data_IF_187566762324
#
_entry.id   IF_187566762324
#
_cell.length_a   1.000
_cell.length_b   1.000
_cell.length_c   1.000
_cell.angle_alpha   90.00
_cell.angle_beta   90.00
_cell.angle_gamma   90.00
#
_symmetry.space_group_name_H-M   'P 1'
#
loop_
_entity.id
_entity.type
_entity.pdbx_description
1 polymer ?
#
# COMPACT_ATOMS: atom_id res chain seq x y z
N UNK A 1 -18.61 -21.91 -15.69
CA UNK A 1 -17.86 -20.68 -16.12
C UNK A 1 -16.18 -20.42 -16.02
N UNK A 2 -15.74 -20.92 -16.95
CA UNK A 2 -13.93 -20.91 -17.11
C UNK A 2 -13.75 -19.40 -17.77
N UNK A 3 -13.68 -18.53 -16.44
CA UNK A 3 -13.19 -16.70 -16.89
C UNK A 3 -12.77 -15.95 -15.95
N UNK A 4 -12.59 -14.67 -15.88
CA UNK A 4 -11.53 -13.69 -15.10
C UNK A 4 -13.46 -13.85 -14.18
N UNK A 5 -14.68 -13.44 -14.35
CA UNK A 5 -15.39 -13.75 -13.35
C UNK A 5 -15.31 -14.69 -12.23
N UNK A 6 -15.31 -16.27 -12.39
CA UNK A 6 -14.89 -16.89 -11.66
C UNK A 6 -13.33 -17.43 -10.71
N UNK A 7 -12.72 -16.20 -10.76
CA UNK A 7 -11.35 -16.09 -10.41
C UNK A 7 -11.03 -14.80 -9.29
N UNK A 8 -10.11 -15.23 -8.76
CA UNK A 8 -9.60 -13.86 -8.01
C UNK A 8 -8.70 -13.10 -8.83
N UNK A 9 -9.80 -11.66 -9.33
CA UNK A 9 -8.64 -10.94 -10.61
C UNK A 9 -7.05 -10.41 -10.14
N UNK A 10 -7.01 -10.44 -9.15
CA UNK A 10 -5.67 -10.27 -8.45
C UNK A 10 -4.77 -11.42 -8.08
N UNK A 11 -4.32 -12.51 -9.13
CA UNK A 11 -4.00 -13.80 -9.54
C UNK A 11 -2.26 -13.82 -9.05
N UNK A 12 -1.39 -12.76 -8.88
CA UNK A 12 -0.60 -13.03 -8.23
C UNK A 12 0.41 -11.84 -7.41
N UNK A 13 1.22 -11.74 -7.05
CA UNK A 13 1.84 -10.08 -6.21
C UNK A 13 3.39 -11.12 -6.05
N UNK A 14 4.28 -10.00 -6.35
CA UNK A 14 5.67 -9.84 -6.06
C UNK A 14 5.97 -9.07 -5.12
N UNK A 15 7.09 -9.12 -3.99
CA UNK A 15 8.10 -8.05 -3.64
C UNK A 15 9.25 -8.11 -4.25
N UNK A 16 9.60 -6.55 -4.49
CA UNK A 16 10.62 -6.41 -5.01
C UNK A 16 11.31 -5.24 -4.33
N UNK A 17 13.12 -4.99 -4.26
CA UNK A 17 13.50 -4.09 -3.86
C UNK A 17 14.11 -3.07 -5.03
N UNK A 18 13.79 -1.87 -5.11
CA UNK A 18 13.79 -0.86 -6.16
C UNK A 18 15.79 -0.57 -6.40
N UNK A 19 16.56 -1.10 -5.29
CA UNK A 19 17.78 -1.26 -5.67
C UNK A 19 18.20 -2.53 -4.82
N UNK A 20 19.30 -2.50 -4.82
CA UNK A 20 20.04 -4.18 -4.82
C UNK A 20 20.72 -4.00 -3.04
N UNK A 21 20.84 -2.91 -2.66
CA UNK A 21 21.36 -2.41 -1.42
C UNK A 21 20.02 -2.22 0.16
N UNK A 22 19.03 -2.25 -0.31
CA UNK A 22 17.89 -2.44 0.69
C UNK A 22 18.07 -3.62 1.30
N UNK A 23 17.72 -3.93 2.63
CA UNK A 23 17.56 -5.15 3.19
C UNK A 23 15.84 -5.73 3.06
N UNK A 24 15.46 -4.95 2.84
CA UNK A 24 13.57 -5.42 2.80
C UNK A 24 13.50 -4.76 1.47
N UNK A 25 12.36 -5.42 0.96
CA UNK A 25 11.19 -4.93 -0.61
C UNK A 25 10.71 -3.85 0.07
N UNK A 26 10.61 -2.79 -1.15
CA UNK A 26 9.99 -1.24 -1.45
C UNK A 26 8.40 -1.66 -1.97
N UNK A 27 9.15 -2.07 -2.97
CA UNK A 27 7.91 -2.11 -4.43
C UNK A 27 7.28 -2.93 -4.33
N UNK A 28 6.08 -3.08 -4.44
CA UNK A 28 5.03 -4.84 -4.74
C UNK A 28 4.65 -4.52 -5.75
N UNK A 29 4.46 -5.65 -6.68
CA UNK A 29 3.85 -5.59 -8.23
C UNK A 29 2.83 -6.55 -7.69
N UNK A 30 1.64 -6.12 -8.37
CA UNK A 30 0.40 -7.18 -8.24
C UNK A 30 -0.24 -7.18 -9.41
N UNK A 31 -0.14 -8.47 -10.29
CA UNK A 31 -0.71 -8.69 -11.50
C UNK A 31 -2.21 -9.12 -11.23
N UNK A 32 -2.90 -8.31 -12.34
CA UNK A 32 -3.93 -8.18 -12.55
C UNK A 32 -4.67 -8.30 -13.48
N UNK A 33 -5.49 -9.86 -14.13
CA UNK A 33 -5.82 -10.53 -15.12
C UNK A 33 -7.13 -9.73 -15.67
N UNK A 34 -7.19 -8.50 -15.69
CA UNK A 34 -8.05 -7.89 -16.11
C UNK A 34 -7.61 -6.56 -16.74
N UNK A 35 -8.41 -6.10 -17.98
CA UNK A 35 -8.38 -4.88 -18.42
C UNK A 35 -8.56 -3.77 -17.63
N UNK A 36 -7.49 -2.68 -17.35
CA UNK A 36 -7.83 -1.86 -16.66
C UNK A 36 -7.60 -0.38 -17.39
N UNK A 37 -8.19 0.48 -17.07
CA UNK A 37 -8.09 1.77 -18.28
C UNK A 37 -6.79 2.73 -17.22
N UNK A 38 -6.18 3.69 -17.83
CA UNK A 38 -5.78 4.80 -17.32
C UNK A 38 -6.56 4.92 -15.94
N UNK A 39 -6.19 5.19 -14.55
CA UNK A 39 -7.01 5.43 -13.39
C UNK A 39 -7.25 4.38 -12.57
N UNK A 40 -6.72 3.34 -13.17
CA UNK A 40 -7.38 2.03 -12.26
C UNK A 40 -8.71 1.01 -12.37
N UNK A 41 -9.62 2.05 -13.19
CA UNK A 41 -11.07 1.81 -13.66
C UNK A 41 -10.90 0.03 -14.38
N UNK A 42 -11.64 -0.33 -13.93
CA UNK A 42 -11.95 -1.39 -14.96
C UNK A 42 -12.51 -1.31 -16.49
N UNK A 43 -12.34 -1.73 -17.48
CA UNK A 43 -12.36 -1.54 -18.69
C UNK A 43 -13.49 -2.82 -19.34
N UNK A 44 -13.58 -2.82 -20.53
CA UNK A 44 -14.10 -3.46 -21.44
C UNK A 44 -13.22 -3.98 -22.13
N UNK A 45 -13.06 -5.47 -22.70
CA UNK A 45 -11.88 -5.38 -23.24
C UNK A 45 -10.99 -6.80 -22.41
N UNK A 46 -9.90 -7.12 -23.79
CA UNK A 46 -9.18 -8.17 -23.14
C UNK A 46 -7.84 -7.31 -22.68
N UNK A 47 -7.15 -7.59 -21.54
CA UNK A 47 -5.74 -7.09 -20.90
C UNK A 47 -5.75 -7.86 -19.89
N UNK A 48 -4.31 -7.36 -19.08
CA UNK A 48 -4.06 -7.48 -18.18
C UNK A 48 -3.13 -6.03 -17.44
N UNK A 49 -3.11 -5.81 -16.27
CA UNK A 49 -2.13 -5.08 -15.21
C UNK A 49 -1.25 -5.44 -14.43
N UNK A 50 0.04 -4.60 -14.54
CA UNK A 50 0.71 -5.08 -12.96
C UNK A 50 0.44 -3.67 -12.32
N UNK A 51 0.12 -3.45 -11.31
CA UNK A 51 -0.41 -2.51 -10.47
C UNK A 51 1.60 -2.55 -9.44
N UNK A 52 1.89 -1.03 -9.09
CA UNK A 52 2.93 -0.90 -9.09
C UNK A 52 2.81 -0.01 -7.47
N UNK A 53 3.33 -0.82 -6.32
CA UNK A 53 2.68 0.37 -4.91
C UNK A 53 4.21 0.29 -4.30
N UNK A 54 4.35 1.74 -4.01
CA UNK A 54 5.24 1.80 -2.92
C UNK A 54 5.04 1.65 -1.55
N UNK A 55 5.86 0.30 -0.69
CA UNK A 55 5.40 -0.06 0.32
C UNK A 55 5.89 1.06 1.20
N UNK A 56 6.81 1.65 1.84
CA UNK A 56 7.19 2.66 2.08
C UNK A 56 7.63 3.93 2.19
N UNK A 57 6.38 4.79 1.80
CA UNK A 57 6.57 6.02 1.68
C UNK A 57 7.10 6.69 2.54
N UNK A 58 7.94 7.74 2.22
CA UNK A 58 8.15 8.88 3.47
C UNK A 58 7.53 10.20 3.09
N UNK A 59 6.87 10.19 2.41
CA UNK A 59 5.59 11.70 1.72
C UNK A 59 4.88 11.50 3.41
N UNK A 60 4.46 12.61 3.43
CA UNK A 60 3.51 12.69 4.65
C UNK A 60 2.38 13.68 4.64
N UNK A 61 1.02 12.88 4.37
CA UNK A 61 0.03 14.24 4.54
C UNK A 61 -0.45 14.58 5.85
N UNK A 62 -2.36 14.61 5.95
CA UNK A 62 -2.70 15.20 6.74
C UNK A 62 -4.05 15.25 6.54
N UNK A 63 -4.58 14.87 8.05
CA UNK A 63 -5.93 15.44 7.98
C UNK A 63 -6.78 16.48 9.03
N UNK A 64 -7.25 17.05 8.51
CA UNK A 64 -7.72 18.28 9.43
C UNK A 64 -9.38 18.40 8.93
N UNK A 65 -9.79 19.48 10.12
CA UNK A 65 -11.03 19.74 10.31
C UNK A 65 -11.27 21.28 9.06
N UNK A 66 -11.98 20.78 8.43
CA UNK A 66 -12.84 22.19 7.51
C UNK A 66 -14.26 23.13 8.39
N UNK A 67 -14.22 22.41 9.28
CA UNK A 67 -15.77 23.34 10.46
C UNK A 67 -15.71 22.66 11.72
N UNK A 68 -16.87 23.12 11.97
CA UNK A 68 -17.15 22.80 13.82
C UNK A 68 -18.40 21.32 13.63
N UNK A 69 -19.28 21.61 12.80
CA UNK A 69 -20.14 20.62 12.94
C UNK A 69 -19.72 19.09 12.43
N UNK A 70 -20.06 17.97 12.82
CA UNK A 70 -20.31 16.72 12.27
C UNK A 70 -20.42 16.33 10.68
N UNK A 71 -21.05 17.39 10.25
CA UNK A 71 -21.66 17.52 9.14
C UNK A 71 -20.09 17.92 7.81
N UNK A 72 -19.32 18.51 8.58
CA UNK A 72 -18.44 19.19 7.65
C UNK A 72 -17.53 17.92 7.75
N UNK A 73 -16.90 17.69 6.02
CA UNK A 73 -15.88 16.76 5.71
C UNK A 73 -15.17 17.19 6.07
N UNK A 74 -14.31 16.53 6.39
CA UNK A 74 -13.10 16.38 6.45
C UNK A 74 -12.15 17.02 5.22
N UNK A 75 -11.35 17.75 5.74
CA UNK A 75 -9.75 18.03 4.56
C UNK A 75 -8.82 16.97 4.60
N UNK A 76 -8.48 15.92 3.67
CA UNK A 76 -7.68 14.77 3.28
C UNK A 76 -7.06 15.48 2.44
N UNK A 77 -5.02 15.51 3.08
CA UNK A 77 -4.52 15.98 1.75
C UNK A 77 -3.14 14.46 1.96
N UNK A 78 -3.29 13.69 1.07
CA UNK A 78 -2.58 12.28 1.10
C UNK A 78 -1.18 13.26 0.75
N UNK A 79 -0.61 14.68 0.12
CA UNK A 79 0.26 14.53 0.18
C UNK A 79 1.48 13.95 -0.84
N UNK A 80 0.74 13.01 -1.81
CA UNK A 80 1.47 12.24 -2.37
C UNK A 80 2.83 12.42 -3.00
N UNK A 81 4.15 12.04 -3.01
CA UNK A 81 5.31 12.50 -4.18
C UNK A 81 6.40 13.75 -3.16
N UNK A 82 5.54 14.06 -2.35
CA UNK A 82 6.40 15.03 -1.32
C UNK A 82 7.79 14.93 -1.22
N UNK A 83 8.01 13.65 -1.38
CA UNK A 83 9.21 12.89 -1.28
C UNK A 83 9.65 12.24 -2.37
N UNK A 84 10.66 13.21 -2.88
CA UNK A 84 11.32 12.86 -4.26
C UNK A 84 11.78 11.16 -4.18
N UNK A 85 12.25 10.82 -3.15
CA UNK A 85 12.17 8.91 -3.29
C UNK A 85 11.19 7.94 -3.87
N UNK A 86 10.55 8.65 -3.14
CA UNK A 86 8.64 7.40 -3.33
C UNK A 86 8.81 7.44 -4.95
N UNK A 87 9.01 9.07 -5.66
CA UNK A 87 9.08 8.75 -6.69
C UNK A 87 9.84 8.41 -7.33
N UNK A 88 11.11 7.96 -7.09
CA UNK A 88 12.17 7.25 -7.55
C UNK A 88 11.70 5.43 -7.21
N UNK A 89 11.39 5.17 -6.72
CA UNK A 89 11.10 4.15 -6.16
C UNK A 89 10.18 3.31 -7.04
N UNK A 90 8.88 4.32 -7.53
CA UNK A 90 7.90 4.18 -8.39
C UNK A 90 8.53 4.00 -10.01
N UNK A 91 9.44 4.69 -10.16
CA UNK A 91 9.91 4.57 -11.31
C UNK A 91 10.87 3.33 -11.89
N UNK A 92 11.44 2.91 -10.70
CA UNK A 92 11.87 1.68 -10.54
C UNK A 92 11.24 0.43 -10.46
N UNK A 93 10.15 0.96 -9.80
CA UNK A 93 9.24 -0.48 -9.75
C UNK A 93 8.39 -0.60 -11.48
N UNK A 94 7.63 0.41 -11.98
CA UNK A 94 7.55 0.92 -13.84
C UNK A 94 8.72 -0.30 -14.57
N UNK A 95 10.03 0.47 -14.81
CA UNK A 95 10.77 -0.38 -14.93
C UNK A 95 11.07 -1.72 -14.94
N UNK A 96 10.74 -2.22 -13.41
CA UNK A 96 11.10 -3.72 -12.99
C UNK A 96 9.56 -4.24 -14.06
N UNK A 97 8.17 -3.89 -13.65
CA UNK A 97 6.97 -4.15 -14.70
C UNK A 97 6.96 -4.38 -15.41
N UNK A 98 7.92 -3.71 -16.49
CA UNK A 98 8.54 -3.61 -18.17
C UNK A 98 9.15 -5.20 -18.22
N UNK A 99 10.43 -5.07 -17.23
CA UNK A 99 10.79 -6.50 -17.44
C UNK A 99 9.97 -7.68 -17.37
N UNK A 100 9.45 -7.82 -16.25
CA UNK A 100 8.59 -8.84 -15.76
C UNK A 100 7.66 -9.38 -17.53
N UNK A 101 6.68 -7.81 -17.59
CA UNK A 101 5.51 -8.41 -18.96
C UNK A 101 6.91 -8.52 -20.44
N UNK A 102 7.90 -8.52 -20.59
CA UNK A 102 8.69 -8.60 -21.35
C UNK A 102 9.14 -9.86 -21.56
N UNK A 103 9.11 -10.86 -20.37
CA UNK A 103 9.31 -11.96 -19.99
C UNK A 103 8.99 -12.79 -20.98
N UNK A 104 9.59 -14.33 -21.70
CA UNK A 104 9.18 -14.65 -22.59
C UNK A 104 7.60 -15.72 -22.49
N UNK A 105 7.31 -15.86 -21.17
CA UNK A 105 5.89 -16.32 -20.30
C UNK A 105 4.81 -15.52 -21.18
N UNK A 106 5.11 -13.92 -21.51
CA UNK A 106 4.02 -13.31 -21.94
C UNK A 106 3.84 -12.93 -23.34
N UNK A 107 5.36 -13.56 -23.89
CA UNK A 107 5.27 -13.87 -25.62
C UNK A 107 3.61 -14.03 -26.20
N UNK A 108 3.37 -13.19 -27.28
CA UNK A 108 2.13 -13.13 -27.66
C UNK A 108 0.96 -13.55 -27.17
N UNK A 109 0.78 -12.95 -25.70
CA UNK A 109 -0.12 -12.77 -24.72
C UNK A 109 -0.54 -10.99 -24.98
N UNK A 110 0.16 -10.39 -25.44
CA UNK A 110 -0.24 -8.56 -25.17
C UNK A 110 0.41 -8.41 -26.25
N UNK A 111 -0.39 -7.06 -26.48
CA UNK A 111 -0.24 -6.57 -28.32
C UNK A 111 0.52 -4.64 -28.17
N UNK A 112 0.04 -4.41 -26.79
CA UNK A 112 0.44 -3.05 -26.59
C UNK A 112 0.32 -2.53 -25.45
N UNK A 113 1.83 -2.06 -24.57
CA UNK A 113 1.79 -1.06 -23.50
C UNK A 113 0.50 0.08 -23.69
N UNK A 114 -0.26 0.27 -22.90
CA UNK A 114 -1.09 1.11 -22.87
C UNK A 114 -1.16 2.14 -22.15
N UNK A 115 -0.78 2.11 -20.48
CA UNK A 115 -0.13 2.59 -19.38
C UNK A 115 1.34 2.49 -18.87
N UNK A 116 2.06 3.32 -18.92
CA UNK A 116 2.02 4.40 -18.84
C UNK A 116 2.53 4.67 -20.50
N UNK A 117 2.11 3.67 -21.37
CA UNK A 117 2.64 3.54 -22.85
C UNK A 117 4.17 4.00 -23.46
N UNK A 118 4.12 2.79 -24.57
CA UNK A 118 5.80 2.82 -25.31
C UNK A 118 6.43 4.16 -25.62
N UNK A 119 5.82 5.09 -25.78
CA UNK A 119 6.37 6.32 -25.58
C UNK A 119 6.51 6.91 -24.59
N UNK A 120 6.44 6.65 -23.74
CA UNK A 120 6.94 7.29 -22.30
C UNK A 120 8.62 5.96 -21.95
N UNK A 121 9.51 7.23 -22.16
CA UNK A 121 10.69 6.46 -21.85
C UNK A 121 11.38 6.95 -21.15
N UNK A 122 12.55 7.33 -20.29
CA UNK A 122 13.17 7.55 -19.48
C UNK A 122 12.86 8.10 -18.20
N UNK A 123 14.12 8.52 -17.24
CA UNK A 123 13.00 9.04 -15.80
C UNK A 123 12.18 10.29 -16.34
N UNK A 124 12.48 10.95 -16.30
CA UNK A 124 11.71 12.56 -16.61
C UNK A 124 10.05 11.83 -17.05
N UNK A 125 10.17 11.48 -18.35
CA UNK A 125 8.96 11.17 -19.15
C UNK A 125 8.19 10.04 -17.91
N UNK A 126 8.82 9.36 -17.16
CA UNK A 126 8.41 8.35 -16.15
C UNK A 126 7.85 9.36 -15.00
N UNK A 127 8.42 10.19 -14.79
CA UNK A 127 8.50 11.08 -13.66
C UNK A 127 7.28 11.83 -13.70
N UNK A 128 6.73 12.35 -14.94
CA UNK A 128 5.59 13.41 -15.01
C UNK A 128 4.69 12.11 -15.30
N UNK A 129 4.22 11.30 -15.76
CA UNK A 129 3.53 10.07 -16.03
C UNK A 129 3.44 9.93 -14.64
N UNK A 130 3.88 9.46 -13.65
CA UNK A 130 3.22 8.84 -12.57
C UNK A 130 2.63 10.07 -11.49
N UNK A 131 3.17 11.29 -11.35
CA UNK A 131 2.78 12.71 -10.96
C UNK A 131 1.69 12.61 -11.27
N UNK A 132 1.16 12.54 -12.72
CA UNK A 132 -0.20 12.84 -12.99
C UNK A 132 -1.40 11.71 -12.71
N UNK A 133 -0.34 10.18 -12.68
CA UNK A 133 -1.50 9.50 -12.61
C UNK A 133 -1.61 8.57 -10.97
N UNK A 134 -0.53 8.74 -10.11
CA UNK A 134 -0.38 8.39 -8.83
C UNK A 134 -1.66 8.21 -8.24
N UNK A 135 -1.74 7.48 -7.45
CA UNK A 135 -2.81 7.16 -6.77
C UNK A 135 -2.66 6.08 -5.10
N UNK A 136 -3.74 6.52 -4.03
CA UNK A 136 -3.63 5.82 -2.59
C UNK A 136 -3.84 4.59 -3.38
N UNK A 137 -3.26 3.64 -2.52
CA UNK A 137 -3.55 1.77 -2.38
C UNK A 137 -4.71 1.60 -1.73
N UNK A 138 -4.87 2.64 -0.80
CA UNK A 138 -6.16 2.76 0.44
C UNK A 138 -5.67 2.14 1.55
N UNK A 139 -4.54 2.15 1.54
CA UNK A 139 -3.94 1.73 3.05
C UNK A 139 -2.95 3.30 3.96
N UNK A 140 -3.88 3.93 3.87
CA UNK A 140 -3.72 4.87 5.00
C UNK A 140 -3.23 4.40 6.28
N UNK A 141 -2.17 4.81 7.11
CA UNK A 141 -1.74 4.83 8.38
C UNK A 141 -1.38 6.14 9.34
N UNK A 142 -1.67 6.55 10.51
CA UNK A 142 -0.22 6.87 11.23
C UNK A 142 -1.31 8.34 11.65
N UNK A 143 -2.15 8.62 11.74
CA UNK A 143 -3.14 10.31 11.93
C UNK A 143 -3.30 9.96 13.58
N UNK A 144 -3.32 8.72 14.00
CA UNK A 144 -2.85 8.33 15.52
C UNK A 144 -1.74 7.91 16.21
N UNK A 145 -1.06 7.92 15.38
CA UNK A 145 0.40 7.39 15.66
C UNK A 145 0.80 6.70 17.34
N UNK A 146 1.27 5.32 17.37
CA UNK A 146 1.41 4.70 18.71
C UNK A 146 3.27 5.20 19.10
N UNK A 147 3.34 6.26 19.45
CA UNK A 147 5.23 6.57 19.49
C UNK A 147 5.35 7.34 21.21
N UNK A 148 6.04 7.91 21.14
CA UNK A 148 6.50 8.39 22.28
C UNK A 148 5.87 9.86 22.77
N UNK A 149 5.84 10.60 21.46
CA UNK A 149 5.20 12.03 21.35
C UNK A 149 3.88 11.65 20.27
N UNK A 150 3.32 10.72 20.29
CA UNK A 150 1.94 10.49 19.79
C UNK A 150 0.96 10.30 20.29
N UNK A 151 -0.16 10.30 19.74
CA UNK A 151 -1.59 10.53 19.75
C UNK A 151 -1.83 9.54 20.76
N UNK A 152 -1.46 7.93 20.67
CA UNK A 152 -1.94 7.03 21.60
C UNK A 152 -0.60 6.24 22.19
N UNK A 153 -0.72 5.87 23.05
CA UNK A 153 -0.31 4.62 24.23
C UNK A 153 0.35 3.39 23.35
N UNK A 154 1.81 2.52 24.01
CA UNK A 154 1.52 1.32 23.89
C UNK A 154 0.45 0.40 24.37
N UNK A 155 -0.81 0.89 24.86
CA UNK A 155 -2.16 0.39 25.26
C UNK A 155 -3.16 0.98 24.54
N UNK A 156 -3.03 1.49 23.56
CA UNK A 156 -4.49 2.38 22.91
C UNK A 156 -4.95 3.54 23.18
N UNK A 157 -4.56 3.96 23.96
CA UNK A 157 -4.77 4.79 25.61
C UNK A 157 -4.61 6.13 24.49
N UNK A 158 -5.67 7.20 24.13
CA UNK A 158 -5.92 8.18 23.79
C UNK A 158 -5.25 9.58 24.95
N UNK A 159 -3.55 9.79 24.35
CA UNK A 159 -3.37 10.98 25.76
C UNK A 159 -3.88 12.22 25.86
N UNK A 160 -4.22 12.07 27.11
CA UNK A 160 -4.60 13.22 27.91
C UNK A 160 -6.18 13.52 27.49
N UNK A 161 -6.67 11.97 27.59
CA UNK A 161 -8.26 11.85 27.28
C UNK A 161 -8.53 10.83 28.20
N UNK A 162 -9.36 10.12 29.49
CA UNK A 162 -9.39 8.83 29.95
C UNK A 162 -10.36 8.27 29.56
N UNK A 163 -10.66 7.31 29.24
CA UNK A 163 -11.30 6.37 29.10
C UNK A 163 -11.39 5.95 28.01
N UNK A 164 -10.71 6.53 26.79
CA UNK A 164 -10.62 6.43 25.61
C UNK A 164 -9.94 5.87 24.50
N UNK A 165 -9.87 5.12 24.10
CA UNK A 165 -9.11 4.35 22.89
C UNK A 165 -8.77 4.41 21.46
N UNK A 166 -8.22 4.64 20.95
CA UNK A 166 -7.77 4.07 19.14
C UNK A 166 -7.31 2.52 19.00
N UNK A 167 -8.02 2.29 17.47
CA UNK A 167 -7.85 0.82 17.57
C UNK A 167 -8.15 0.81 16.04
N UNK A 168 -7.32 0.99 15.28
CA UNK A 168 -7.62 1.12 14.03
C UNK A 168 -6.31 1.03 13.30
N UNK A 169 -6.22 1.35 11.93
CA UNK A 169 -4.76 1.25 11.17
C UNK A 169 -4.00 3.05 11.42
N UNK A 170 -4.44 3.70 11.96
CA UNK A 170 -4.26 5.28 12.69
C UNK A 170 -3.50 5.28 13.56
N UNK A 171 -2.85 3.97 14.08
CA UNK A 171 -2.00 3.91 15.40
C UNK A 171 -0.53 3.51 14.89
N UNK A 172 -0.97 2.96 13.57
CA UNK A 172 0.51 2.40 13.29
C UNK A 172 1.35 3.94 13.10
N UNK A 173 2.61 3.99 13.61
CA UNK A 173 3.91 4.96 13.25
C UNK A 173 3.83 5.06 11.97
N UNK A 174 3.86 3.76 11.59
CA UNK A 174 4.74 3.56 9.72
C UNK A 174 4.09 2.80 9.16
N UNK A 175 4.24 2.83 8.10
CA UNK A 175 3.23 1.41 7.24
C UNK A 175 3.97 0.50 7.40
N UNK A 176 3.18 -0.61 7.19
CA UNK A 176 3.77 -2.27 7.04
C UNK A 176 4.22 -2.26 5.90
N UNK A 177 4.86 -3.39 5.79
CA UNK A 177 5.64 -3.73 4.15
C UNK A 177 4.88 -4.40 3.10
N UNK A 178 3.36 -4.06 3.04
CA UNK A 178 2.45 -4.86 2.55
C UNK A 178 0.76 -4.09 2.67
N UNK A 179 -0.11 -5.02 2.30
CA UNK A 179 -1.78 -4.57 2.96
C UNK A 179 -1.49 -4.86 3.99
N UNK A 180 -2.19 -3.40 4.50
CA UNK A 180 -2.91 -3.08 6.07
C UNK A 180 -3.82 -4.35 6.48
N UNK A 181 -4.23 -4.73 5.99
CA UNK A 181 -5.87 -5.44 7.22
C UNK A 181 -5.21 -6.29 7.79
N UNK A 182 -4.47 -7.38 7.46
CA UNK A 182 -4.07 -8.04 8.64
C UNK A 182 -3.34 -7.69 9.92
N UNK A 183 -2.78 -7.00 10.07
CA UNK A 183 -2.30 -5.96 10.97
C UNK A 183 -3.16 -4.99 11.84
N UNK A 184 -4.45 -4.51 10.60
CA UNK A 184 -5.63 -3.96 11.24
C UNK A 184 -6.64 -4.68 12.34
N UNK A 185 -6.52 -5.40 11.64
CA UNK A 185 -7.63 -6.30 12.45
C UNK A 185 -6.78 -7.37 14.35
N UNK A 186 -5.55 -7.69 13.50
CA UNK A 186 -4.45 -7.99 15.12
C UNK A 186 -4.44 -6.42 16.16
N UNK A 187 -4.59 -5.18 15.21
CA UNK A 187 -5.09 -4.05 16.24
C UNK A 187 -6.04 -4.48 16.65
N UNK A 188 -6.88 -4.53 16.35
CA UNK A 188 -8.61 -5.11 16.99
C UNK A 188 -8.71 -5.58 18.03
N UNK A 189 -8.01 -6.97 17.78
CA UNK A 189 -7.89 -8.10 18.98
C UNK A 189 -7.28 -7.57 19.77
N UNK A 190 -6.00 -7.54 19.67
CA UNK A 190 -5.28 -6.65 20.82
C UNK A 190 -6.17 -5.68 21.64
N UNK A 191 -6.66 -4.95 20.89
CA UNK A 191 -7.12 -3.76 21.89
C UNK A 191 -8.00 -4.50 22.88
N UNK A 192 -8.99 -5.84 22.22
CA UNK A 192 -10.29 -6.36 23.22
C UNK A 192 -9.25 -6.76 24.30
N UNK A 193 -8.62 -7.34 23.49
CA UNK A 193 -7.35 -7.75 25.60
C UNK A 193 -7.32 -6.51 26.20
N UNK A 194 -6.85 -6.06 25.97
CA UNK A 194 -5.74 -5.12 26.69
C UNK A 194 -7.36 -4.55 27.64
N UNK A 195 -8.83 -4.34 26.99
CA UNK A 195 -9.53 -3.74 27.31
C UNK A 195 -9.93 -4.68 28.54
N UNK A 196 -9.96 -6.22 28.12
CA UNK A 196 -10.77 -7.19 29.15
C UNK A 196 -9.59 -7.26 30.18
N UNK A 197 -8.06 -6.88 30.32
CA UNK A 197 -6.98 -6.71 30.97
C UNK A 197 -6.16 -8.56 30.78
N UNK A 198 -6.78 -9.04 29.42
CA UNK A 198 -5.95 -10.07 28.98
C UNK A 198 -4.82 -9.83 29.11
N UNK A 199 -3.50 -10.86 29.57
CA UNK A 199 -2.13 -10.87 28.56
C UNK A 199 -1.99 -11.93 27.57
N UNK A 200 -1.95 -11.49 26.65
CA UNK A 200 -1.46 -12.90 25.67
C UNK A 200 -0.19 -13.28 25.80
N UNK A 201 0.37 -14.38 26.01
CA UNK A 201 1.66 -15.04 25.92
C UNK A 201 2.05 -14.69 24.51
N UNK A 202 3.01 -14.18 24.46
CA UNK A 202 3.98 -14.23 23.43
C UNK A 202 3.93 -15.01 22.28
N UNK A 203 3.38 -15.03 21.00
CA UNK A 203 4.00 -16.19 20.10
C UNK A 203 5.18 -16.72 19.75
N UNK A 204 5.18 -18.01 20.21
CA UNK A 204 6.51 -18.71 19.86
C UNK A 204 6.34 -19.31 18.41
N UNK A 205 7.41 -19.22 17.34
CA UNK A 205 6.99 -19.80 16.56
C UNK A 205 7.62 -21.40 16.59
N UNK A 206 6.46 -22.08 15.63
CA UNK A 206 6.81 -23.80 15.50
C UNK A 206 8.29 -24.41 15.83
N UNK A 207 9.20 -25.01 16.17
CA UNK A 207 10.12 -25.19 16.38
C UNK A 207 10.82 -25.74 14.66
N UNK A 208 9.93 -26.10 13.57
CA UNK A 208 10.44 -26.70 12.15
C UNK A 208 9.62 -25.11 11.24
N UNK A 209 9.61 -24.27 11.77
CA UNK A 209 9.83 -22.91 11.18
C UNK A 209 11.45 -22.35 11.30
N UNK A 210 12.05 -22.63 9.68
CA UNK A 210 12.81 -22.04 9.41
C UNK A 210 12.71 -20.97 8.77
N UNK A 211 13.27 -19.76 9.67
CA UNK A 211 13.57 -18.34 9.15
C UNK A 211 13.99 -18.37 7.85
N UNK A 212 13.00 -18.26 6.51
CA UNK A 212 13.58 -17.86 5.36
C UNK A 212 13.72 -16.33 5.74
#
# INVERSE_FOLDING_TARGET
GEGVPGRNVFEAAGYIRSRPDLAEPDTQLVFCAAFRKPGGTLGVGHGYALGIVGLKPKSRGSITLSGSTISDQPIIDPNLLSDESDLEVLIEGVNAGRRVLSAPAFEGKGHAEIAPGTHVQGRQALAEHIRNSVNTAFHPVGTCAMKPDGVVSGELKVRGVDGLRVADASIMPTITSGNTHAPTVMIGEKCADLIRGRTLEAWQPPADLETV
#
